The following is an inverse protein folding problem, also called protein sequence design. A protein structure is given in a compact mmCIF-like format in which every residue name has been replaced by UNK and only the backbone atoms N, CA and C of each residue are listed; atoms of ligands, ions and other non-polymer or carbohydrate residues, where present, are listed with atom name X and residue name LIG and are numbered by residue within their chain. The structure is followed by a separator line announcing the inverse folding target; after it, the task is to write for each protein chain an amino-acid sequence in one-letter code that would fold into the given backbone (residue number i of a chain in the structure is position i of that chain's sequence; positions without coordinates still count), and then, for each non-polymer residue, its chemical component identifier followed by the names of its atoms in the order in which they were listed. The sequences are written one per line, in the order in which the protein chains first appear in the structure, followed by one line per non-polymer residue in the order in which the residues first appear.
data_IF_723391395010
#
_entry.id   IF_723391395010
#
_cell.length_a   1.000
_cell.length_b   1.000
_cell.length_c   1.000
_cell.angle_alpha   90.00
_cell.angle_beta   90.00
_cell.angle_gamma   90.00
#
_symmetry.space_group_name_H-M   'P 1'
#
loop_
_entity.id
_entity.type
_entity.pdbx_description
1 polymer ?
#
# COMPACT_ATOMS: atom_id res chain seq x y z
N UNK A 1 -19.29 26.86 13.67
CA UNK A 1 -19.71 25.09 14.11
C UNK A 1 -20.50 24.78 12.90
N UNK A 2 -20.63 23.31 12.99
CA UNK A 2 -21.56 22.65 12.31
C UNK A 2 -21.65 21.38 12.94
N UNK A 3 -23.25 20.50 12.95
CA UNK A 3 -22.82 19.25 13.73
C UNK A 3 -23.59 18.42 12.73
N UNK A 4 -22.74 17.13 13.00
CA UNK A 4 -23.15 16.12 12.25
C UNK A 4 -24.62 15.31 12.28
N UNK A 5 -24.86 14.32 11.41
CA UNK A 5 -26.59 13.86 11.97
C UNK A 5 -26.50 12.80 13.08
N UNK A 6 -25.41 12.39 13.68
CA UNK A 6 -25.08 11.98 15.51
C UNK A 6 -25.30 12.73 16.35
N UNK A 7 -25.67 14.11 15.80
CA UNK A 7 -25.15 15.50 16.95
C UNK A 7 -23.49 15.47 17.20
N UNK A 8 -22.89 15.10 16.65
CA UNK A 8 -21.47 15.88 16.91
C UNK A 8 -20.77 16.64 16.28
N UNK A 9 -20.46 18.06 17.26
CA UNK A 9 -20.07 19.09 16.83
C UNK A 9 -18.62 19.78 16.42
N UNK A 10 -18.46 20.22 15.34
CA UNK A 10 -16.96 20.74 15.00
C UNK A 10 -16.84 22.21 14.70
N UNK A 11 -15.86 22.77 15.68
CA UNK A 11 -15.99 24.07 15.43
C UNK A 11 -14.78 24.55 14.30
N UNK A 12 -14.49 25.18 13.48
CA UNK A 12 -13.30 25.90 12.78
C UNK A 12 -13.26 27.47 13.01
N UNK A 13 -11.90 27.48 13.37
CA UNK A 13 -11.67 29.07 13.83
C UNK A 13 -10.97 29.69 12.34
N UNK A 14 -10.94 30.94 12.51
CA UNK A 14 -10.68 31.71 11.21
C UNK A 14 -9.47 32.20 11.43
N UNK A 15 -8.51 32.92 10.50
CA UNK A 15 -7.58 34.29 10.72
C UNK A 15 -8.18 35.25 10.46
N UNK A 16 -7.66 36.35 10.48
CA UNK A 16 -8.22 37.68 10.23
C UNK A 16 -8.17 38.16 9.03
N UNK A 17 -7.41 36.59 8.04
CA UNK A 17 -7.67 37.05 6.33
C UNK A 17 -8.67 36.06 5.91
N UNK A 18 -9.55 35.96 6.69
CA UNK A 18 -10.44 35.21 6.07
C UNK A 18 -10.51 33.57 5.67
N UNK A 19 -9.26 33.00 6.18
CA UNK A 19 -9.06 31.36 5.75
C UNK A 19 -9.16 30.95 7.32
N UNK A 20 -9.39 29.64 7.39
CA UNK A 20 -9.33 28.62 8.61
C UNK A 20 -7.73 28.64 9.44
N UNK A 21 -7.82 28.88 10.41
CA UNK A 21 -6.88 29.17 10.91
C UNK A 21 -6.89 28.21 12.07
N UNK A 22 -7.60 26.72 12.50
CA UNK A 22 -7.59 26.06 13.14
C UNK A 22 -8.97 24.89 12.78
N UNK A 23 -8.29 24.41 13.51
CA UNK A 23 -10.34 23.04 14.33
C UNK A 23 -10.22 22.37 15.03
N UNK A 24 -11.17 22.48 15.67
CA UNK A 24 -11.35 21.44 16.88
C UNK A 24 -12.81 20.22 16.54
N UNK A 25 -11.91 19.54 16.91
CA UNK A 25 -13.11 18.23 16.42
C UNK A 25 -13.95 17.48 17.47
N UNK A 26 -15.09 17.12 17.88
CA UNK A 26 -16.00 16.31 18.41
C UNK A 26 -15.62 16.16 20.28
N UNK A 27 -14.39 15.91 20.26
CA UNK A 27 -13.65 15.04 21.01
C UNK A 27 -12.69 16.25 22.17
N UNK A 28 -12.72 17.73 21.31
CA UNK A 28 -12.05 18.57 21.94
C UNK A 28 -10.59 18.51 21.50
N UNK A 29 -10.42 17.09 20.10
CA UNK A 29 -9.22 17.66 19.43
C UNK A 29 -8.89 18.93 18.80
N UNK A 30 -7.25 19.91 19.02
CA UNK A 30 -7.34 20.71 18.39
C UNK A 30 -6.28 20.88 17.02
N UNK A 31 -6.62 21.63 15.96
CA UNK A 31 -6.00 21.44 14.76
C UNK A 31 -5.03 22.93 14.62
N UNK A 32 -4.44 23.51 14.57
CA UNK A 32 -3.83 24.78 14.16
C UNK A 32 -3.02 25.07 12.64
N UNK A 33 -3.12 25.61 11.79
CA UNK A 33 -2.78 25.99 10.93
C UNK A 33 -2.24 27.52 11.01
N UNK A 34 -0.56 27.85 10.70
CA UNK A 34 -0.30 28.74 10.62
C UNK A 34 0.15 29.26 9.31
N UNK A 35 0.08 30.94 8.49
CA UNK A 35 0.41 30.91 7.30
C UNK A 35 1.12 31.84 7.19
N UNK A 36 1.64 32.24 6.05
CA UNK A 36 2.73 33.84 5.85
C UNK A 36 1.13 34.69 5.48
N UNK A 37 2.07 35.73 5.21
CA UNK A 37 1.51 36.75 4.14
C UNK A 37 0.56 36.57 2.75
N UNK A 38 1.16 35.43 2.39
CA UNK A 38 0.28 35.25 0.55
C UNK A 38 -0.80 34.24 1.07
N UNK A 39 -0.96 33.91 2.41
CA UNK A 39 -1.96 32.67 2.73
C UNK A 39 -1.18 31.23 3.06
N UNK A 40 -0.26 31.08 2.51
CA UNK A 40 0.47 29.67 2.47
C UNK A 40 0.58 28.98 3.72
N UNK A 41 0.24 27.66 4.22
CA UNK A 41 0.58 26.77 5.10
C UNK A 41 1.87 27.06 6.00
N UNK A 42 2.53 27.46 6.35
CA UNK A 42 4.06 27.38 7.26
C UNK A 42 3.78 26.62 7.94
N UNK A 43 2.82 26.07 8.88
CA UNK A 43 2.73 25.04 10.30
C UNK A 43 1.51 24.71 9.94
N UNK A 44 1.83 23.55 10.35
CA UNK A 44 0.39 22.87 10.89
C UNK A 44 0.39 22.02 11.97
N UNK A 45 -0.19 22.14 13.07
CA UNK A 45 0.16 21.66 14.29
C UNK A 45 -1.26 20.67 14.19
N UNK A 46 -1.48 19.67 14.75
CA UNK A 46 -2.46 18.57 15.50
C UNK A 46 -2.35 17.37 16.02
N UNK A 47 -2.29 17.65 17.61
CA UNK A 47 -2.10 16.62 18.61
C UNK A 47 -1.12 16.41 18.64
N UNK A 48 -0.14 16.60 18.33
CA UNK A 48 1.74 16.63 18.93
C UNK A 48 2.40 16.07 16.98
N UNK A 49 1.35 16.15 16.22
CA UNK A 49 2.36 16.26 14.61
C UNK A 49 2.81 17.69 14.79
N UNK A 50 3.51 18.33 14.06
CA UNK A 50 3.76 19.44 13.82
C UNK A 50 4.58 19.82 12.54
N UNK A 51 4.21 19.70 11.54
CA UNK A 51 4.38 20.05 9.92
C UNK A 51 5.19 21.00 9.65
N UNK A 52 6.06 21.71 9.18
CA UNK A 52 6.55 23.21 8.80
C UNK A 52 7.22 23.12 7.26
N UNK A 53 6.63 24.14 6.65
CA UNK A 53 7.12 24.40 5.44
C UNK A 53 7.46 26.01 4.81
N UNK A 54 8.41 25.65 3.97
CA UNK A 54 9.00 26.94 3.49
C UNK A 54 8.63 27.12 2.25
N UNK A 55 8.16 28.34 1.55
CA UNK A 55 8.27 28.46 0.47
C UNK A 55 9.09 30.11 -0.33
N UNK A 56 9.09 29.75 -1.73
CA UNK A 56 9.94 30.72 -2.15
C UNK A 56 9.10 31.91 -2.84
N UNK A 57 9.31 33.05 -3.35
CA UNK A 57 8.58 34.16 -3.76
C UNK A 57 7.58 34.11 -4.68
N UNK A 58 7.87 32.87 -5.26
CA UNK A 58 6.82 32.35 -6.44
C UNK A 58 5.80 31.77 -5.85
N UNK A 59 5.41 31.46 -4.44
CA UNK A 59 4.93 30.62 -3.51
C UNK A 59 5.26 29.03 -3.49
N UNK A 60 6.17 28.57 -3.64
CA UNK A 60 6.65 26.96 -4.72
C UNK A 60 7.10 26.41 -2.97
N UNK A 61 7.00 25.65 -2.94
CA UNK A 61 7.17 24.51 -1.21
C UNK A 61 8.94 24.11 -1.85
N UNK A 62 9.89 24.95 -0.98
CA UNK A 62 11.75 24.98 -1.20
C UNK A 62 11.64 24.51 0.08
N UNK A 63 11.51 23.38 1.20
CA UNK A 63 11.17 22.90 2.09
C UNK A 63 9.77 22.55 3.28
N UNK A 64 9.98 21.32 3.51
CA UNK A 64 8.92 21.02 4.47
C UNK A 64 9.94 19.88 5.76
N UNK A 65 9.67 20.16 6.66
CA UNK A 65 9.78 19.81 7.61
C UNK A 65 8.76 19.08 9.19
N UNK A 66 8.90 17.51 8.99
CA UNK A 66 8.45 16.70 10.23
C UNK A 66 8.64 17.93 11.96
N UNK A 67 7.53 16.90 12.53
CA UNK A 67 8.00 17.46 14.03
C UNK A 67 9.52 17.13 14.94
N UNK A 68 9.81 16.21 14.22
CA UNK A 68 10.84 16.03 14.59
C UNK A 68 12.43 16.68 13.96
N UNK A 69 12.03 17.63 12.97
CA UNK A 69 12.78 19.06 12.40
C UNK A 69 13.64 17.71 10.93
N UNK A 70 12.98 16.75 10.59
CA UNK A 70 13.74 16.02 9.39
C UNK A 70 12.93 17.03 8.49
N UNK A 71 14.04 17.42 7.69
CA UNK A 71 13.78 18.89 6.87
C UNK A 71 13.72 17.85 4.82
N UNK A 72 13.30 17.99 4.08
CA UNK A 72 13.15 17.71 3.00
C UNK A 72 13.12 19.01 2.00
N UNK A 73 14.01 19.26 1.13
CA UNK A 73 14.47 20.26 0.21
C UNK A 73 14.02 20.17 -1.08
N UNK A 74 13.00 21.15 -1.52
CA UNK A 74 12.97 20.91 -2.63
C UNK A 74 13.50 22.06 -3.77
N UNK A 75 14.09 21.91 -4.99
CA UNK A 75 14.70 22.55 -6.05
C UNK A 75 14.18 22.56 -7.08
N UNK A 76 13.77 23.66 -7.82
CA UNK A 76 13.04 23.74 -8.89
C UNK A 76 13.53 24.54 -10.03
N UNK A 77 13.86 24.24 -11.15
CA UNK A 77 14.18 24.81 -12.35
C UNK A 77 13.75 26.07 -12.79
N UNK A 78 14.41 27.15 -13.71
CA UNK A 78 13.63 28.35 -14.28
C UNK A 78 12.21 28.33 -14.39
N UNK A 79 11.39 27.33 -14.95
CA UNK A 79 10.05 27.12 -15.17
C UNK A 79 8.90 26.94 -14.05
N UNK A 80 10.00 26.73 -12.96
CA UNK A 80 9.13 26.41 -11.65
C UNK A 80 8.79 24.94 -11.33
N UNK A 81 9.56 24.11 -12.56
CA UNK A 81 9.38 22.18 -12.65
C UNK A 81 10.45 21.87 -11.67
N UNK A 82 9.80 20.81 -10.54
CA UNK A 82 10.28 20.27 -9.66
C UNK A 82 11.98 19.66 -10.01
N UNK A 83 13.08 19.98 -9.99
CA UNK A 83 14.03 19.00 -10.24
C UNK A 83 15.13 18.22 -9.26
N UNK A 84 14.80 18.29 -8.11
CA UNK A 84 15.70 17.86 -7.43
C UNK A 84 14.53 17.89 -5.84
N UNK A 85 14.77 16.40 -5.34
CA UNK A 85 14.58 16.59 -4.14
C UNK A 85 15.57 16.25 -2.76
N UNK A 86 16.21 16.55 -1.84
CA UNK A 86 17.03 16.04 -0.61
C UNK A 86 16.18 16.09 0.46
N UNK A 87 16.21 14.49 0.96
CA UNK A 87 15.69 14.18 2.79
C UNK A 87 16.83 15.04 3.34
N UNK A 88 15.89 14.68 5.27
CA UNK A 88 16.86 15.05 6.06
C UNK A 88 18.01 14.13 6.05
N UNK A 89 18.17 12.70 5.08
CA UNK A 89 19.34 12.17 5.54
C UNK A 89 20.17 12.12 4.29
N UNK A 90 19.78 13.30 3.72
CA UNK A 90 20.63 13.57 2.47
C UNK A 90 20.56 12.37 1.51
N UNK A 91 19.71 11.80 1.17
CA UNK A 91 19.36 11.22 -0.05
C UNK A 91 18.54 11.89 -1.43
N UNK A 92 19.12 12.24 -2.44
CA UNK A 92 19.10 12.80 -3.64
C UNK A 92 18.28 12.13 -4.74
N UNK A 93 16.63 12.73 -5.15
CA UNK A 93 16.47 12.17 -6.03
C UNK A 93 15.77 13.15 -7.02
N UNK A 94 16.59 13.12 -8.64
CA UNK A 94 16.99 14.17 -10.13
C UNK A 94 15.83 13.71 -10.73
N UNK A 95 15.47 15.02 -11.55
CA UNK A 95 14.44 14.65 -12.69
C UNK A 95 14.96 15.80 -13.83
N UNK A 96 15.88 14.78 -14.68
CA UNK A 96 15.83 15.49 -15.67
C UNK A 96 14.89 15.60 -17.09
N UNK A 97 14.67 16.82 -17.94
CA UNK A 97 13.11 16.90 -18.34
C UNK A 97 13.83 17.55 -19.99
N UNK A 98 12.73 16.84 -20.57
CA UNK A 98 12.88 17.46 -21.92
C UNK A 98 12.80 18.67 -22.61
N UNK A 99 12.29 19.33 -23.56
CA UNK A 99 12.23 20.97 -23.92
C UNK A 99 10.78 20.92 -24.28
N UNK A 100 9.54 19.81 -24.11
CA UNK A 100 8.40 20.10 -23.44
C UNK A 100 7.73 20.20 -21.74
N UNK A 101 8.87 19.66 -21.55
CA UNK A 101 8.72 19.45 -19.83
C UNK A 101 8.41 18.24 -19.01
N UNK A 102 8.84 16.81 -20.37
CA UNK A 102 8.30 15.64 -19.72
C UNK A 102 9.72 15.45 -19.18
N UNK A 103 9.75 14.74 -18.29
CA UNK A 103 10.50 13.89 -17.43
C UNK A 103 11.06 12.43 -18.21
N UNK A 104 12.35 13.00 -18.48
CA UNK A 104 12.92 11.92 -19.51
C UNK A 104 14.02 10.72 -18.47
N UNK A 105 14.49 11.75 -17.66
CA UNK A 105 14.87 10.41 -16.26
C UNK A 105 14.52 11.05 -14.88
N UNK A 106 15.27 9.62 -14.14
CA UNK A 106 15.23 10.00 -12.82
C UNK A 106 16.11 9.27 -12.04
N UNK A 107 16.83 9.75 -11.86
CA UNK A 107 18.11 9.36 -10.25
C UNK A 107 17.63 9.17 -9.62
N UNK A 108 17.75 7.90 -8.91
CA UNK A 108 17.26 7.71 -7.41
C UNK A 108 18.25 7.81 -6.71
N UNK A 109 17.71 8.05 -5.36
CA UNK A 109 19.25 8.19 -3.97
C UNK A 109 19.97 7.22 -3.83
N UNK A 110 19.94 5.39 -4.35
CA UNK A 110 20.65 4.67 -5.08
C UNK A 110 21.24 4.50 -5.86
N UNK A 111 21.47 5.52 -6.81
CA UNK A 111 22.08 5.96 -8.08
C UNK A 111 21.47 5.18 -9.17
N UNK A 112 20.35 4.61 -8.90
CA UNK A 112 20.00 4.14 -9.66
C UNK A 112 18.86 4.94 -11.08
N UNK A 113 19.03 4.65 -12.19
CA UNK A 113 18.66 5.79 -13.35
C UNK A 113 17.73 4.74 -13.76
N UNK A 114 16.35 5.91 -13.64
CA UNK A 114 15.19 5.17 -15.25
C UNK A 114 15.20 6.37 -15.86
N UNK A 115 14.84 5.77 -17.56
CA UNK A 115 15.02 6.62 -18.47
C UNK A 115 13.59 6.18 -19.13
N UNK A 116 13.13 7.31 -19.36
CA UNK A 116 11.23 7.62 -20.07
C UNK A 116 11.25 8.22 -21.35
N UNK A 117 10.81 7.09 -22.40
CA UNK A 117 10.88 7.54 -23.72
C UNK A 117 9.80 8.04 -23.64
N UNK A 118 9.05 8.73 -25.04
CA UNK A 118 7.84 9.25 -25.44
C UNK A 118 7.53 9.21 -27.36
N UNK A 119 6.26 8.78 -27.38
CA UNK A 119 5.38 8.32 -28.68
C UNK A 119 5.51 9.96 -29.87
N UNK A 120 5.36 10.05 -30.84
CA UNK A 120 5.07 10.67 -31.36
C UNK A 120 4.16 11.90 -30.83
N UNK A 121 3.07 11.30 -30.56
CA UNK A 121 2.08 11.81 -29.09
C UNK A 121 1.77 12.44 -28.29
N UNK A 122 3.64 12.14 -27.34
CA UNK A 122 3.70 12.22 -26.31
C UNK A 122 3.35 11.95 -25.44
N UNK A 123 2.88 10.89 -25.78
CA UNK A 123 2.54 9.28 -24.83
C UNK A 123 3.76 8.70 -24.39
N UNK A 124 3.65 7.86 -22.92
CA UNK A 124 5.02 7.82 -22.21
C UNK A 124 4.89 5.96 -23.04
N UNK A 125 6.01 5.74 -23.98
CA UNK A 125 6.19 4.57 -24.75
C UNK A 125 6.63 3.42 -24.12
N UNK A 126 7.99 4.15 -23.82
CA UNK A 126 9.24 3.04 -22.75
C UNK A 126 9.62 3.67 -21.70
N UNK A 127 9.78 2.64 -20.44
CA UNK A 127 10.74 2.96 -19.77
C UNK A 127 11.90 2.23 -19.51
N UNK A 128 13.19 2.40 -19.59
CA UNK A 128 13.96 1.60 -19.63
C UNK A 128 15.11 2.01 -17.87
N UNK A 129 15.32 0.85 -17.58
CA UNK A 129 16.05 0.92 -15.93
C UNK A 129 17.79 0.72 -16.18
N UNK A 130 18.44 1.47 -14.72
CA UNK A 130 19.91 1.18 -14.76
C UNK A 130 20.37 -0.37 -15.44
N UNK A 131 19.91 -1.39 -15.11
CA UNK A 131 20.36 -2.20 -15.32
C UNK A 131 19.59 -2.73 -16.89
N UNK A 132 19.14 -2.05 -17.75
CA UNK A 132 18.66 -2.08 -19.53
C UNK A 132 17.59 -3.14 -19.16
N UNK A 133 16.65 -3.04 -18.53
CA UNK A 133 15.24 -3.36 -18.28
C UNK A 133 14.81 -2.67 -18.93
N UNK A 134 13.85 -3.14 -20.46
CA UNK A 134 13.18 -2.24 -21.02
C UNK A 134 11.67 -2.81 -20.86
N UNK A 135 10.59 -1.96 -20.42
CA UNK A 135 8.97 -2.17 -20.58
C UNK A 135 8.74 -1.13 -21.68
N UNK A 136 8.10 -1.50 -22.73
CA UNK A 136 7.04 -1.10 -23.62
C UNK A 136 6.24 -0.89 -23.39
N UNK A 137 4.96 0.27 -24.12
CA UNK A 137 3.54 0.46 -23.98
C UNK A 137 3.34 0.82 -25.24
N UNK A 138 2.16 0.14 -25.59
CA UNK A 138 1.55 0.28 -27.08
C UNK A 138 0.29 0.77 -26.74
N UNK A 139 0.17 1.85 -27.89
CA UNK A 139 -1.41 2.70 -27.93
C UNK A 139 -2.45 2.13 -29.11
N UNK A 140 -3.30 2.40 -29.02
CA UNK A 140 -4.67 2.70 -29.95
C UNK A 140 -4.49 3.71 -30.24
N UNK A 141 -5.49 4.17 -31.65
CA UNK A 141 -5.98 5.29 -31.99
C UNK A 141 -6.59 6.35 -31.60
N UNK A 142 -6.87 5.80 -30.38
CA UNK A 142 -7.93 6.43 -29.47
C UNK A 142 -6.75 6.69 -27.83
N UNK A 143 -5.31 6.29 -28.15
CA UNK A 143 -4.87 6.69 -27.44
C UNK A 143 -5.34 5.29 -25.85
N UNK A 144 -5.76 4.38 -25.88
CA UNK A 144 -5.85 3.54 -25.31
C UNK A 144 -4.65 2.17 -25.31
N UNK A 145 -4.00 2.04 -23.97
CA UNK A 145 -2.87 1.12 -23.57
C UNK A 145 -3.63 -0.05 -23.82
N UNK A 146 -3.45 -0.35 -25.26
CA UNK A 146 -3.55 -1.74 -25.72
C UNK A 146 -2.34 -3.58 -25.41
N UNK A 147 -1.52 -2.41 -25.48
CA UNK A 147 -0.37 -3.38 -25.28
C UNK A 147 0.66 -3.06 -24.03
N UNK A 148 1.47 -4.01 -23.58
CA UNK A 148 2.87 -3.60 -22.90
C UNK A 148 3.82 -5.20 -23.41
N UNK A 149 4.88 -4.84 -23.45
CA UNK A 149 6.29 -5.89 -23.50
C UNK A 149 7.10 -5.49 -22.50
N UNK A 150 7.25 -6.59 -21.72
CA UNK A 150 7.93 -6.88 -20.56
C UNK A 150 9.34 -6.97 -20.89
N UNK A 151 10.72 -6.79 -20.37
CA UNK A 151 12.08 -7.03 -20.36
C UNK A 151 12.51 -8.57 -20.71
N UNK A 152 11.37 -9.29 -20.54
CA UNK A 152 11.32 -10.33 -20.82
C UNK A 152 10.88 -11.14 -22.50
N UNK A 153 10.60 -9.92 -23.38
CA UNK A 153 9.63 -10.41 -24.33
C UNK A 153 8.32 -10.53 -24.25
N UNK A 154 7.76 -10.51 -23.20
CA UNK A 154 6.47 -11.03 -22.40
C UNK A 154 5.52 -9.88 -22.79
N UNK A 155 4.44 -10.33 -23.46
CA UNK A 155 3.71 -9.84 -24.01
C UNK A 155 1.85 -9.41 -22.76
N UNK A 156 1.57 -8.68 -22.53
CA UNK A 156 0.07 -8.24 -22.13
C UNK A 156 -0.46 -7.29 -23.22
N UNK A 157 -2.03 -7.87 -23.42
CA UNK A 157 -2.84 -7.30 -24.44
C UNK A 157 -4.08 -7.18 -23.81
N UNK A 158 -4.95 -6.31 -24.40
CA UNK A 158 -5.97 -5.54 -24.08
C UNK A 158 -6.91 -5.45 -24.94
N UNK A 159 -7.94 -5.69 -24.78
CA UNK A 159 -9.16 -5.68 -25.89
C UNK A 159 -10.10 -4.65 -25.41
N UNK A 160 -11.06 -3.94 -26.41
CA UNK A 160 -11.77 -2.74 -25.83
C UNK A 160 -13.14 -2.81 -26.39
N UNK A 161 -14.16 -3.07 -26.45
CA UNK A 161 -15.53 -2.51 -26.87
C UNK A 161 -15.99 -1.15 -27.37
N UNK A 162 -16.69 -0.62 -28.42
CA UNK A 162 -16.83 0.59 -29.22
C UNK A 162 -17.08 1.52 -27.47
N UNK A 163 -17.28 1.07 -26.52
CA UNK A 163 -17.74 1.94 -25.30
C UNK A 163 -16.19 2.13 -24.58
N UNK A 164 -15.42 1.88 -25.15
CA UNK A 164 -13.83 1.66 -24.26
C UNK A 164 -13.88 0.98 -22.87
N UNK A 165 -14.57 0.25 -23.10
CA UNK A 165 -14.29 -1.13 -21.58
C UNK A 165 -13.86 -2.35 -22.14
N UNK A 166 -12.88 -2.74 -21.05
CA UNK A 166 -12.66 -3.56 -21.39
C UNK A 166 -13.33 -5.25 -21.32
N UNK A 167 -13.26 -5.74 -22.83
CA UNK A 167 -13.65 -6.93 -23.08
C UNK A 167 -12.81 -8.62 -22.90
N UNK A 168 -10.99 -8.17 -23.55
CA UNK A 168 -10.55 -9.22 -23.02
C UNK A 168 -8.72 -8.45 -22.40
N UNK A 169 -8.69 -9.42 -21.62
CA UNK A 169 -6.95 -9.45 -21.51
C UNK A 169 -6.44 -10.34 -21.02
N UNK A 170 -5.16 -10.23 -22.10
CA UNK A 170 -4.51 -11.47 -21.50
C UNK A 170 -3.04 -11.07 -21.08
N UNK A 171 -2.40 -11.99 -20.18
CA UNK A 171 -1.56 -11.88 -19.41
C UNK A 171 -0.94 -12.84 -19.36
N UNK A 172 0.83 -12.84 -19.55
CA UNK A 172 1.56 -14.07 -19.72
C UNK A 172 1.66 -15.17 -18.38
N UNK A 173 1.86 -16.08 -18.49
CA UNK A 173 1.01 -17.28 -17.28
C UNK A 173 -0.23 -17.02 -16.68
N UNK A 174 -0.56 -15.93 -16.79
CA UNK A 174 -2.31 -16.25 -16.53
C UNK A 174 -3.42 -16.23 -17.55
N UNK A 175 -2.92 -16.61 -18.68
CA UNK A 175 -4.03 -16.20 -19.58
C UNK A 175 -4.79 -15.19 -20.20
N UNK A 176 -6.09 -15.84 -20.73
CA UNK A 176 -7.09 -14.71 -21.15
C UNK A 176 -8.21 -14.91 -19.88
N UNK A 177 -8.47 -13.75 -19.91
CA UNK A 177 -9.85 -13.26 -18.92
C UNK A 177 -10.21 -12.34 -19.88
N UNK A 178 -12.14 -12.41 -19.68
CA UNK A 178 -13.11 -12.30 -20.67
C UNK A 178 -13.80 -10.98 -20.36
N UNK A 179 -14.69 -9.80 -20.35
CA UNK A 179 -15.55 -9.48 -19.55
C UNK A 179 -16.29 -9.32 -20.52
N UNK A 180 -17.82 -9.35 -19.64
CA UNK A 180 -19.34 -9.20 -20.47
C UNK A 180 -20.10 -8.11 -19.12
N UNK A 181 -20.78 -6.98 -20.40
CA UNK A 181 -21.40 -5.93 -19.98
C UNK A 181 -22.90 -5.98 -19.79
N UNK A 182 -23.64 -4.89 -18.56
CA UNK A 182 -24.96 -4.84 -19.68
C UNK A 182 -24.99 -3.85 -20.12
N UNK A 183 -26.26 -3.38 -20.71
CA UNK A 183 -27.00 -1.75 -21.36
C UNK A 183 -26.38 -0.68 -20.51
N UNK A 184 -26.22 -0.76 -18.98
CA UNK A 184 -25.65 -0.01 -18.38
C UNK A 184 -24.26 0.07 -18.28
N UNK A 185 -23.11 -0.56 -18.61
CA UNK A 185 -21.89 -0.87 -18.56
C UNK A 185 -21.42 -1.52 -17.26
N UNK A 186 -22.41 -2.30 -16.48
CA UNK A 186 -21.93 -2.92 -15.03
C UNK A 186 -21.05 -4.34 -15.75
N UNK A 187 -20.19 -5.02 -15.20
CA UNK A 187 -19.50 -6.45 -15.12
C UNK A 187 -20.86 -7.20 -14.88
N UNK A 188 -21.44 -7.70 -15.83
CA UNK A 188 -22.41 -9.05 -15.91
C UNK A 188 -21.95 -10.60 -15.84
N UNK A 189 -20.67 -10.38 -16.72
CA UNK A 189 -19.65 -11.93 -16.71
C UNK A 189 -18.75 -11.51 -16.90
N UNK A 190 -17.70 -12.71 -15.79
CA UNK A 190 -16.25 -12.99 -16.14
C UNK A 190 -16.04 -14.29 -16.26
N UNK A 191 -15.19 -14.60 -17.87
CA UNK A 191 -14.76 -15.63 -17.52
C UNK A 191 -13.03 -15.77 -17.77
N UNK A 192 -12.83 -16.17 -16.81
CA UNK A 192 -11.06 -16.81 -16.54
C UNK A 192 -10.63 -17.80 -17.26
N UNK A 193 -9.30 -17.25 -17.32
CA UNK A 193 -8.30 -18.49 -18.62
C UNK A 193 -8.44 -20.35 -18.46
N UNK A 194 -9.17 -20.36 -17.14
CA UNK A 194 -9.91 -21.88 -17.19
C UNK A 194 -11.22 -22.23 -17.95
N UNK A 195 -11.66 -21.24 -18.45
CA UNK A 195 -12.62 -21.43 -19.33
C UNK A 195 -14.44 -21.21 -17.98
N UNK A 196 -14.12 -21.27 -16.37
CA UNK A 196 -14.45 -20.55 -15.55
C UNK A 196 -15.30 -19.12 -15.76
N UNK A 197 -16.54 -19.46 -15.47
CA UNK A 197 -18.06 -18.48 -15.35
C UNK A 197 -17.97 -17.76 -14.00
N UNK A 198 -17.97 -16.29 -14.01
CA UNK A 198 -18.63 -16.27 -12.75
C UNK A 198 -19.62 -15.17 -13.49
N UNK A 199 -20.37 -15.00 -13.02
CA UNK A 199 -21.67 -14.05 -13.04
C UNK A 199 -22.17 -13.21 -12.48
N UNK A 200 -22.84 -12.08 -12.84
CA UNK A 200 -23.48 -11.15 -11.92
C UNK A 200 -24.81 -10.21 -11.98
N UNK A 201 -25.73 -10.33 -11.36
CA UNK A 201 -26.95 -9.35 -11.18
C UNK A 201 -26.94 -8.17 -10.43
N UNK A 202 -27.74 -7.59 -10.73
CA UNK A 202 -28.17 -6.43 -10.01
C UNK A 202 -29.53 -5.51 -10.26
N UNK A 203 -29.97 -4.92 -9.28
CA UNK A 203 -30.91 -4.17 -8.89
C UNK A 203 -31.07 -3.31 -10.12
N UNK A 204 -32.49 -2.37 -10.06
CA UNK A 204 -32.82 -1.37 -10.79
C UNK A 204 -31.59 -0.25 -10.04
N UNK A 205 -31.48 -0.02 -8.61
CA UNK A 205 -30.53 0.78 -8.15
C UNK A 205 -29.13 0.75 -8.79
N UNK A 206 -28.68 -0.33 -9.48
CA UNK A 206 -26.95 -0.43 -9.76
C UNK A 206 -26.65 -1.58 -8.50
N UNK A 207 -27.56 -1.91 -7.58
CA UNK A 207 -26.83 -2.60 -6.57
C UNK A 207 -26.86 -3.89 -7.21
N UNK A 208 -25.44 -4.87 -6.36
CA UNK A 208 -25.23 -5.87 -7.23
C UNK A 208 -26.09 -7.25 -6.10
N UNK A 209 -26.98 -7.54 -6.68
CA UNK A 209 -28.23 -8.61 -5.46
C UNK A 209 -27.44 -10.60 -5.67
N UNK A 210 -26.65 -10.87 -6.61
CA UNK A 210 -25.85 -11.86 -6.73
C UNK A 210 -25.07 -11.66 -7.56
N UNK A 211 -24.54 -12.58 -7.20
CA UNK A 211 -22.48 -13.60 -7.87
C UNK A 211 -22.68 -14.64 -7.59
N UNK A 212 -22.86 -15.26 -8.83
CA UNK A 212 -22.81 -17.02 -9.22
C UNK A 212 -21.01 -17.04 -9.56
N UNK A 213 -20.75 -17.85 -9.16
CA UNK A 213 -19.15 -18.33 -9.31
C UNK A 213 -18.77 -19.78 -10.42
N UNK A 214 -18.12 -20.06 -10.61
CA UNK A 214 -17.95 -20.72 -12.16
C UNK A 214 -18.49 -22.47 -11.77
N UNK A 215 -18.73 -22.64 -10.28
CA UNK A 215 -19.17 -24.05 -10.17
C UNK A 215 -21.00 -23.74 -9.96
N UNK A 216 -21.70 -22.46 -10.30
CA UNK A 216 -22.79 -22.23 -9.84
C UNK A 216 -23.53 -22.04 -8.75
N UNK A 217 -22.43 -21.90 -7.74
CA UNK A 217 -22.72 -21.46 -6.56
C UNK A 217 -23.31 -20.33 -6.34
N UNK A 218 -24.52 -19.51 -5.49
CA UNK A 218 -25.02 -18.34 -5.28
C UNK A 218 -24.65 -17.71 -4.23
N UNK A 219 -24.45 -16.39 -4.24
CA UNK A 219 -24.00 -15.76 -2.99
C UNK A 219 -25.15 -14.40 -3.06
N UNK A 220 -25.96 -14.09 -2.14
CA UNK A 220 -26.91 -13.20 -2.30
C UNK A 220 -26.75 -11.63 -1.56
N UNK A 221 -27.29 -10.64 -1.90
CA UNK A 221 -26.64 -9.71 -1.16
C UNK A 221 -28.14 -9.03 -1.21
N UNK A 222 -28.79 -8.07 0.29
CA UNK A 222 -29.51 -7.69 0.56
C UNK A 222 -28.89 -6.05 1.07
N UNK A 223 -29.91 -5.12 1.12
CA UNK A 223 -29.21 -3.32 0.81
C UNK A 223 -30.70 -2.54 1.46
N UNK A 224 -30.20 -1.52 2.25
CA UNK A 224 -31.03 -0.45 2.66
C UNK A 224 -31.35 0.25 2.06
N UNK A 225 -32.40 0.97 2.16
CA UNK A 225 -32.77 2.26 1.41
C UNK A 225 -31.78 3.42 0.97
N UNK A 226 -30.46 3.19 1.93
CA UNK A 226 -29.35 4.18 1.64
C UNK A 226 -28.32 3.57 1.09
N UNK A 227 -28.31 2.13 0.42
CA UNK A 227 -27.78 1.57 -0.34
C UNK A 227 -26.45 0.44 0.53
N UNK A 228 -26.55 0.42 1.29
CA UNK A 228 -25.60 -0.25 2.83
C UNK A 228 -25.79 -1.62 2.64
N UNK A 229 -25.24 -2.56 2.22
CA UNK A 229 -25.23 -4.07 2.34
C UNK A 229 -25.07 -4.30 3.93
N UNK A 230 -27.01 -4.52 4.42
CA UNK A 230 -27.59 -5.24 5.40
C UNK A 230 -27.41 -6.76 5.70
N UNK A 231 -27.11 -7.95 4.89
CA UNK A 231 -27.27 -8.77 4.51
C UNK A 231 -26.29 -9.61 3.62
N UNK A 232 -25.86 -10.41 4.10
CA UNK A 232 -24.96 -11.18 2.60
C UNK A 232 -25.48 -12.64 2.82
N UNK A 233 -25.71 -13.72 2.36
CA UNK A 233 -25.77 -15.26 2.35
C UNK A 233 -25.46 -16.07 1.44
N UNK A 234 -24.61 -16.41 1.60
CA UNK A 234 -23.45 -17.66 1.37
C UNK A 234 -24.15 -18.60 0.28
N UNK A 235 -23.53 -19.76 -0.70
CA UNK A 235 -23.48 -20.47 -1.14
C UNK A 235 -24.76 -21.94 -0.19
N UNK A 236 -23.97 -21.94 1.02
CA UNK A 236 -24.43 -23.07 2.08
C UNK A 236 -25.77 -22.27 2.65
N UNK A 237 -26.06 -20.71 2.22
CA UNK A 237 -27.56 -20.43 3.43
C UNK A 237 -26.75 -19.78 4.13
N UNK A 238 -25.49 -19.40 4.71
CA UNK A 238 -24.69 -18.85 5.65
C UNK A 238 -25.30 -17.39 5.71
N UNK A 239 -25.86 -16.84 7.26
CA UNK A 239 -26.27 -15.49 7.05
C UNK A 239 -25.41 -14.66 7.56
N UNK A 240 -24.91 -13.44 6.72
CA UNK A 240 -24.03 -12.58 7.61
C UNK A 240 -25.09 -11.35 7.73
N UNK A 241 -25.16 -10.63 8.59
CA UNK A 241 -25.86 -9.20 8.77
C UNK A 241 -24.67 -8.00 9.47
N UNK A 242 -25.78 -7.12 9.01
CA UNK A 242 -24.54 -5.94 9.64
C UNK A 242 -25.71 -4.91 9.59
N UNK A 243 -26.01 -3.80 10.91
CA UNK A 243 -26.55 -2.70 11.05
C UNK A 243 -25.28 -1.11 11.05
N UNK A 244 -25.88 -0.18 10.52
CA UNK A 244 -25.07 1.25 10.61
C UNK A 244 -25.89 2.15 11.57
N UNK A 245 -25.01 3.10 11.76
CA UNK A 245 -25.32 4.23 12.37
C UNK A 245 -25.86 5.19 11.16
N UNK A 246 -26.25 6.17 11.80
CA UNK A 246 -26.66 7.38 11.06
C UNK A 246 -25.70 8.21 9.73
N UNK A 247 -24.18 7.48 10.52
CA UNK A 247 -23.38 8.27 9.45
C UNK A 247 -22.94 7.47 8.58
N UNK A 248 -23.15 5.75 8.44
CA UNK A 248 -23.21 5.01 7.47
C UNK A 248 -22.10 3.79 8.03
N UNK A 249 -21.65 4.03 9.23
CA UNK A 249 -20.88 3.13 10.02
C UNK A 249 -21.79 2.20 10.48
N UNK A 250 -20.26 0.67 10.32
CA UNK A 250 -21.29 -0.52 11.14
C UNK A 250 -20.75 -0.26 12.30
N UNK A 251 -22.48 -0.36 13.39
CA UNK A 251 -22.26 -0.34 14.81
C UNK A 251 -22.72 -1.74 14.99
N UNK A 252 -22.99 -2.92 14.37
CA UNK A 252 -22.88 -4.25 14.84
C UNK A 252 -22.74 -5.42 12.86
N UNK A 253 -22.12 -6.32 13.26
CA UNK A 253 -22.26 -7.25 12.58
C UNK A 253 -22.43 -8.99 13.50
N UNK A 254 -23.45 -9.79 12.49
CA UNK A 254 -23.78 -11.07 13.42
C UNK A 254 -23.24 -12.09 12.05
N UNK A 255 -22.40 -12.59 12.50
CA UNK A 255 -21.68 -13.90 11.71
C UNK A 255 -22.89 -15.19 11.50
N UNK A 256 -22.44 -15.87 10.83
CA UNK A 256 -22.96 -16.84 10.46
C UNK A 256 -23.52 -18.06 11.73
N UNK A 257 -22.69 -18.27 12.35
CA UNK A 257 -23.00 -19.05 13.99
C UNK A 257 -23.68 -18.27 14.68
N UNK A 258 -24.83 -17.20 14.23
CA UNK A 258 -24.79 -16.19 15.41
C UNK A 258 -24.20 -15.10 16.51
N UNK A 259 -22.86 -15.02 16.39
CA UNK A 259 -22.30 -14.27 16.95
C UNK A 259 -22.25 -12.99 16.93
N UNK A 260 -22.93 -12.39 17.63
CA UNK A 260 -22.39 -10.80 17.62
C UNK A 260 -21.38 -10.01 17.72
N UNK A 261 -21.17 -9.70 17.33
CA UNK A 261 -20.02 -8.42 17.61
C UNK A 261 -20.60 -6.95 17.31
N UNK A 262 -20.17 -6.19 17.94
CA UNK A 262 -20.62 -4.75 18.16
C UNK A 262 -19.31 -3.65 18.79
N UNK A 263 -19.82 -2.59 17.87
CA UNK A 263 -18.96 -1.21 18.16
C UNK A 263 -19.25 -0.02 18.76
N UNK A 264 -18.77 0.56 19.45
CA UNK A 264 -19.06 1.74 20.51
C UNK A 264 -17.91 2.47 19.40
N UNK A 265 -18.35 4.08 19.74
CA UNK A 265 -17.74 5.07 19.21
C UNK A 265 -17.73 6.16 19.73
N UNK A 266 -16.83 6.99 19.73
CA UNK A 266 -16.65 8.53 20.60
C UNK A 266 -17.45 9.40 19.48
N UNK A 267 -17.40 10.58 19.39
CA UNK A 267 -18.16 12.10 18.97
C UNK A 267 -17.60 12.67 17.34
N UNK A 268 -16.04 11.86 17.41
CA UNK A 268 -15.57 11.72 15.96
C UNK A 268 -15.52 10.81 14.91
N UNK A 269 -16.34 10.04 15.74
CA UNK A 269 -16.82 8.48 14.99
C UNK A 269 -15.67 7.32 15.61
N UNK A 270 -14.90 7.43 15.76
CA UNK A 270 -13.62 6.54 16.34
C UNK A 270 -14.16 5.81 16.70
N UNK A 271 -13.96 4.14 16.84
CA UNK A 271 -13.61 3.39 17.53
C UNK A 271 -13.48 3.17 18.52
N UNK A 272 -14.46 3.28 20.10
CA UNK A 272 -13.48 3.48 21.81
C UNK A 272 -13.87 1.96 22.21
N UNK A 273 -15.17 1.00 21.63
CA UNK A 273 -15.26 0.13 22.42
C UNK A 273 -15.68 -1.09 21.11
N UNK A 274 -15.57 -2.06 21.77
CA UNK A 274 -15.73 -3.73 20.70
C UNK A 274 -16.37 -4.71 22.42
N UNK A 275 -17.27 -5.25 21.64
CA UNK A 275 -17.96 -6.31 22.37
C UNK A 275 -18.02 -7.13 20.94
N UNK A 276 -16.91 -8.23 21.37
CA UNK A 276 -16.82 -9.58 20.15
C UNK A 276 -17.84 -10.17 20.65
N UNK A 277 -18.35 -11.76 19.54
CA UNK A 277 -19.53 -12.73 19.66
C UNK A 277 -19.31 -13.62 20.69
N UNK A 278 -18.09 -13.58 21.43
CA UNK A 278 -17.83 -14.19 22.90
C UNK A 278 -17.89 -13.73 23.69
N UNK A 279 -18.44 -12.39 23.75
CA UNK A 279 -18.80 -11.52 25.33
C UNK A 279 -17.91 -10.72 25.55
N UNK A 280 -16.66 -10.91 25.03
CA UNK A 280 -15.28 -10.17 25.41
C UNK A 280 -15.06 -8.94 24.50
N UNK A 281 -14.95 -8.13 25.80
CA UNK A 281 -14.85 -6.49 25.61
C UNK A 281 -13.15 -5.93 25.39
N UNK A 282 -13.43 -5.06 24.23
CA UNK A 282 -12.01 -4.60 23.72
C UNK A 282 -12.46 -2.85 24.23
N UNK A 283 -11.83 -2.08 24.99
CA UNK A 283 -11.65 -0.70 24.90
C UNK A 283 -10.58 -0.13 24.90
N UNK A 284 -10.35 1.37 23.85
CA UNK A 284 -9.25 2.45 23.41
C UNK A 284 -9.70 3.26 24.28
N UNK A 285 -8.70 4.07 24.93
CA UNK A 285 -8.40 5.16 25.35
C UNK A 285 -7.47 5.95 24.16
N UNK A 286 -7.97 7.27 24.05
CA UNK A 286 -6.94 7.93 23.29
C UNK A 286 -6.43 9.23 23.86
N UNK A 287 -5.02 9.59 23.54
CA UNK A 287 -4.90 11.14 23.74
C UNK A 287 -5.89 12.31 22.64
N UNK A 288 -5.68 13.66 22.79
CA UNK A 288 -6.26 14.51 22.22
C UNK A 288 -6.25 14.64 21.15
N UNK A 289 -5.27 14.07 19.88
CA UNK A 289 -5.07 13.74 18.61
C UNK A 289 -6.01 12.40 18.11
N UNK A 290 -6.73 12.01 19.11
CA UNK A 290 -7.49 10.65 18.95
C UNK A 290 -6.60 9.39 18.68
N UNK A 291 -5.15 9.36 19.01
CA UNK A 291 -4.45 8.27 18.62
C UNK A 291 -4.70 7.06 20.31
N UNK A 292 -4.81 5.71 19.98
CA UNK A 292 -5.18 4.78 20.98
C UNK A 292 -3.82 5.42 21.70
N UNK A 293 -3.92 5.23 23.26
CA UNK A 293 -2.70 5.34 24.15
C UNK A 293 -3.06 4.26 25.46
N UNK A 294 -4.22 3.62 25.17
CA UNK A 294 -4.55 2.48 25.66
C UNK A 294 -5.57 1.44 25.57
N UNK A 295 -5.37 0.45 25.62
CA UNK A 295 -6.33 -0.69 25.26
C UNK A 295 -6.40 -1.57 26.52
N UNK A 296 -7.94 -1.84 26.91
CA UNK A 296 -8.35 -2.53 27.49
C UNK A 296 -8.83 -3.53 27.23
N UNK A 297 -8.78 -5.05 27.62
CA UNK A 297 -9.74 -6.22 27.46
C UNK A 297 -10.31 -6.87 28.70
N UNK A 298 -11.61 -7.09 29.01
CA UNK A 298 -12.73 -7.00 30.06
C UNK A 298 -12.52 -5.96 31.16
N UNK A 299 -12.07 -4.67 30.97
CA UNK A 299 -11.83 -3.70 32.13
C UNK A 299 -10.06 -3.58 32.28
N UNK A 300 -9.27 -4.64 31.90
CA UNK A 300 -8.07 -5.27 32.72
C UNK A 300 -7.01 -4.09 31.36
N UNK A 301 -6.12 -3.63 31.49
CA UNK A 301 -4.78 -2.63 30.85
C UNK A 301 -4.45 -4.02 30.39
N UNK A 302 -4.31 -4.26 28.92
CA UNK A 302 -4.06 -4.88 28.29
C UNK A 302 -2.16 -4.21 27.48
N UNK A 303 -2.40 -3.03 27.14
CA UNK A 303 -1.44 -2.56 26.75
C UNK A 303 -1.84 -0.94 26.86
N UNK A 304 -0.54 -0.18 26.96
CA UNK A 304 -0.25 1.19 27.05
C UNK A 304 0.49 1.95 25.70
N UNK A 305 0.71 2.48 25.00
CA UNK A 305 1.18 3.42 24.18
C UNK A 305 1.79 4.37 24.26
N UNK A 306 3.08 4.68 24.59
CA UNK A 306 3.37 6.06 24.00
C UNK A 306 4.75 6.16 23.21
N UNK A 307 4.62 7.26 23.07
CA UNK A 307 4.70 7.96 21.66
C UNK A 307 5.80 9.14 21.86
N UNK A 308 7.21 9.17 21.21
CA UNK A 308 7.71 10.02 21.01
C UNK A 308 7.82 10.76 19.91
N UNK A 309 7.36 11.63 19.14
CA UNK A 309 7.36 12.16 18.06
C UNK A 309 8.64 12.73 17.61
N UNK A 310 9.60 13.66 18.47
CA UNK A 310 10.83 14.00 17.95
C UNK A 310 11.62 12.88 17.92
N UNK A 311 11.89 11.60 18.77
CA UNK A 311 12.70 11.00 19.00
C UNK A 311 12.18 9.36 17.77
N UNK A 312 11.02 9.67 17.22
CA UNK A 312 10.51 9.02 16.52
C UNK A 312 10.23 7.46 17.42
N UNK A 313 9.81 7.40 18.43
CA UNK A 313 9.73 5.92 19.71
C UNK A 313 8.15 6.21 19.55
N UNK A 314 8.14 4.60 19.70
CA UNK A 314 7.06 4.00 19.87
C UNK A 314 7.39 3.25 20.90
N UNK A 315 6.56 3.30 22.21
CA UNK A 315 6.90 2.34 23.96
C UNK A 315 5.34 1.61 23.43
N UNK A 316 5.37 0.35 23.74
CA UNK A 316 4.95 -0.84 23.90
C UNK A 316 4.53 -1.39 25.39
N UNK A 317 4.17 -0.96 26.67
CA UNK A 317 3.99 -1.63 28.08
C UNK A 317 2.31 -2.25 28.05
N UNK A 318 3.02 -3.58 28.37
CA UNK A 318 1.56 -4.59 28.57
C UNK A 318 1.87 -5.86 29.03
N UNK A 319 1.25 -6.67 29.45
CA UNK A 319 1.57 -7.58 30.74
C UNK A 319 2.96 -8.55 30.78
N UNK A 320 3.16 -7.16 31.97
CA UNK A 320 4.86 -7.50 32.04
C UNK A 320 5.85 -7.58 31.09
N UNK A 321 5.54 -7.09 29.86
CA UNK A 321 6.77 -7.07 28.99
C UNK A 321 6.74 -5.42 28.34
N UNK A 322 8.05 -4.95 27.62
CA UNK A 322 7.97 -3.91 27.13
C UNK A 322 8.16 -3.99 25.84
N UNK A 323 7.67 -3.36 24.35
CA UNK A 323 8.35 -3.42 23.38
C UNK A 323 8.49 -1.94 23.01
N UNK A 324 10.01 -1.77 22.74
CA UNK A 324 9.98 -0.62 21.95
C UNK A 324 10.88 -0.65 20.67
N UNK A 325 10.13 0.49 20.08
CA UNK A 325 10.68 0.64 18.36
C UNK A 325 10.57 2.16 17.92
N UNK A 326 11.63 2.34 17.05
CA UNK A 326 12.22 3.58 16.27
C UNK A 326 12.25 3.30 15.08
N UNK A 327 12.32 4.31 14.64
CA UNK A 327 12.52 4.69 12.85
C UNK A 327 13.51 5.86 12.89
N UNK A 328 13.97 5.85 11.79
CA UNK A 328 14.47 7.27 10.89
C UNK A 328 13.89 8.15 10.48
N UNK A 329 14.45 8.88 9.56
CA UNK A 329 13.61 10.09 9.08
C UNK A 329 12.62 9.43 8.07
N UNK A 330 13.03 8.19 7.15
CA UNK A 330 12.17 8.13 6.40
C UNK A 330 11.17 6.94 6.83
N UNK A 331 10.73 7.25 7.93
CA UNK A 331 9.66 6.19 8.78
C UNK A 331 10.30 4.65 8.48
N UNK A 332 12.02 4.40 8.07
CA UNK A 332 11.90 2.81 7.92
C UNK A 332 12.58 2.52 9.62
N UNK A 333 11.80 1.15 9.74
CA UNK A 333 12.63 0.75 11.36
C UNK A 333 13.64 0.12 11.36
N UNK A 334 14.59 1.68 12.70
CA UNK A 334 15.84 1.11 13.56
C UNK A 334 15.89 0.16 14.34
N UNK A 335 15.08 0.03 15.26
CA UNK A 335 15.16 -1.03 15.85
C UNK A 335 13.38 -1.98 16.61
N UNK A 336 13.11 -3.11 16.74
CA UNK A 336 12.13 -3.31 17.63
C UNK A 336 12.79 -4.25 19.19
N UNK A 337 12.38 -3.62 20.07
CA UNK A 337 13.40 -4.75 20.98
C UNK A 337 11.72 -4.82 21.88
N UNK A 338 12.33 -6.08 22.74
CA UNK A 338 10.94 -6.32 23.51
C UNK A 338 12.05 -6.98 24.81
N UNK A 339 11.79 -6.13 25.90
CA UNK A 339 12.60 -5.99 27.19
C UNK A 339 14.25 -5.96 27.04
N UNK A 340 14.05 -4.97 25.72
CA UNK A 340 15.36 -4.30 25.60
C UNK A 340 16.19 -5.16 24.90
N UNK A 341 16.06 -6.51 24.35
CA UNK A 341 16.59 -7.82 23.65
C UNK A 341 15.29 -7.74 22.01
N UNK A 342 16.33 -7.21 21.18
CA UNK A 342 15.44 -7.72 19.85
C UNK A 342 16.55 -7.77 18.61
N UNK A 343 15.52 -7.17 17.39
CA UNK A 343 16.57 -6.93 16.16
C UNK A 343 16.47 -5.44 16.08
N UNK A 344 17.45 -5.34 15.38
CA UNK A 344 17.99 -3.96 14.83
C UNK A 344 18.46 -3.74 13.48
N UNK A 345 18.32 -2.81 12.88
CA UNK A 345 18.29 -2.61 10.97
C UNK A 345 19.08 -1.10 10.37
N UNK A 346 19.64 -1.45 9.95
CA UNK A 346 20.57 -0.46 9.25
C UNK A 346 20.37 -0.17 7.75
N UNK A 347 20.11 0.90 7.17
CA UNK A 347 19.96 1.15 5.70
C UNK A 347 21.21 2.28 5.54
N UNK A 348 20.69 1.97 3.59
CA UNK A 348 21.65 2.81 2.73
C UNK A 348 21.39 3.78 2.22
N UNK A 349 21.62 4.83 2.12
CA UNK A 349 21.31 6.51 1.65
C UNK A 349 19.96 6.37 0.71
N UNK A 350 19.76 5.13 0.14
CA UNK A 350 18.37 4.60 -0.81
C UNK A 350 17.24 3.89 -0.09
N UNK A 351 17.86 3.86 1.54
CA UNK A 351 16.35 3.57 2.29
C UNK A 351 16.24 1.77 2.29
N UNK A 352 17.47 1.26 1.34
CA UNK A 352 17.62 -0.52 1.16
C UNK A 352 18.44 -0.75 2.98
N UNK A 353 17.85 -1.92 3.29
CA UNK A 353 18.35 -2.50 4.19
C UNK A 353 19.77 -2.95 3.91
N UNK A 354 20.90 -2.59 4.87
CA UNK A 354 22.19 -2.74 4.69
C UNK A 354 22.67 -4.12 5.36
N UNK A 355 21.60 -4.32 6.76
CA UNK A 355 21.96 -5.35 7.75
C UNK A 355 21.16 -5.28 8.68
N UNK A 356 21.41 -6.32 9.20
CA UNK A 356 20.08 -6.52 10.36
C UNK A 356 20.78 -7.58 11.68
N UNK A 357 20.48 -6.99 12.57
CA UNK A 357 21.02 -7.60 13.63
C UNK A 357 20.57 -8.26 14.39
N UNK A 358 20.65 -9.51 15.05
CA UNK A 358 19.79 -10.69 15.78
C UNK A 358 19.66 -10.24 17.47
N UNK A 359 18.91 -10.82 17.84
CA UNK A 359 18.90 -11.15 19.39
C UNK A 359 19.91 -11.41 20.22
N UNK A 360 20.80 -12.81 19.58
CA UNK A 360 22.00 -13.54 20.04
C UNK A 360 23.14 -13.05 19.35
N UNK A 361 23.38 -11.32 19.31
CA UNK A 361 24.12 -10.88 18.55
C UNK A 361 24.58 -10.98 17.04
N UNK A 362 24.28 -11.93 16.38
CA UNK A 362 24.53 -11.93 14.94
C UNK A 362 24.16 -11.60 13.98
N UNK A 363 24.71 -10.98 12.81
CA UNK A 363 24.07 -9.96 11.92
C UNK A 363 24.34 -10.53 10.30
N UNK A 364 23.34 -10.36 9.54
CA UNK A 364 22.88 -10.63 8.40
C UNK A 364 22.88 -9.49 7.41
N UNK A 365 23.90 -9.32 6.28
CA UNK A 365 23.95 -8.36 6.01
C UNK A 365 23.67 -8.34 4.09
N UNK A 366 22.72 -7.40 3.56
CA UNK A 366 22.48 -7.68 2.58
C UNK A 366 23.12 -6.63 1.20
N UNK A 367 22.81 -7.43 0.26
CA UNK A 367 22.89 -6.99 -1.08
C UNK A 367 22.06 -6.95 -2.36
N UNK A 368 22.48 -5.39 -3.36
CA UNK A 368 21.60 -5.20 -3.96
C UNK A 368 22.14 -5.73 -5.25
N UNK A 369 21.41 -5.74 -6.23
CA UNK A 369 21.64 -5.21 -7.71
C UNK A 369 21.45 -3.75 -8.44
N UNK A 370 21.80 -3.55 -9.36
CA UNK A 370 21.63 -2.35 -10.28
C UNK A 370 20.13 -1.73 -10.21
N UNK A 371 19.20 -2.57 -10.34
CA UNK A 371 17.83 -2.37 -10.04
C UNK A 371 17.31 -2.46 -8.63
N UNK A 372 18.02 -2.22 -7.63
CA UNK A 372 17.59 -1.90 -6.27
C UNK A 372 16.85 -3.83 -6.39
N UNK A 373 16.92 -4.90 -6.75
CA UNK A 373 16.58 -5.94 -6.11
C UNK A 373 17.59 -6.58 -4.87
N UNK A 374 17.43 -7.10 -4.37
CA UNK A 374 17.92 -8.30 -3.42
C UNK A 374 19.07 -9.27 -4.39
N UNK A 375 19.99 -9.27 -4.19
CA UNK A 375 20.66 -9.87 -4.89
C UNK A 375 21.82 -11.08 -4.17
N UNK A 376 22.17 -10.34 -3.06
CA UNK A 376 22.55 -11.81 -1.98
C UNK A 376 22.13 -10.86 -0.68
N UNK A 377 22.32 -11.95 0.34
CA UNK A 377 22.68 -11.94 2.19
C UNK A 377 23.24 -13.21 2.37
N UNK A 378 24.22 -12.58 3.47
CA UNK A 378 25.26 -13.43 4.35
C UNK A 378 24.66 -13.19 5.72
N UNK A 379 24.88 -14.50 6.58
CA UNK A 379 24.72 -14.30 7.44
C UNK A 379 25.51 -15.63 8.36
N UNK A 380 26.03 -15.68 9.40
CA UNK A 380 26.96 -16.09 10.10
C UNK A 380 27.38 -18.08 10.25
N UNK A 381 25.98 -18.44 10.45
CA UNK A 381 24.97 -19.41 11.11
C UNK A 381 25.38 -20.43 9.05
N UNK A 382 24.42 -19.54 8.31
CA UNK A 382 24.02 -20.09 6.67
C UNK A 382 25.51 -19.89 5.47
N UNK A 383 26.33 -18.73 6.03
CA UNK A 383 27.07 -18.21 4.89
C UNK A 383 26.04 -17.51 3.91
N UNK A 384 26.79 -17.54 2.83
CA UNK A 384 26.31 -16.20 1.82
C UNK A 384 25.70 -17.13 0.82
N UNK A 385 24.33 -15.84 0.74
CA UNK A 385 23.38 -17.06 -0.47
C UNK A 385 23.02 -15.93 -1.18
N UNK A 386 23.42 -16.49 -2.63
CA UNK A 386 23.12 -15.47 -3.99
C UNK A 386 21.34 -15.95 -4.49
N UNK A 387 20.83 -14.29 -4.99
CA UNK A 387 19.66 -14.57 -5.60
C UNK A 387 19.99 -14.22 -7.02
N UNK A 388 19.89 -15.19 -8.02
CA UNK A 388 19.79 -14.48 -9.39
C UNK A 388 18.55 -14.31 -10.05
N UNK A 389 18.25 -13.28 -10.82
CA UNK A 389 16.93 -13.16 -11.15
C UNK A 389 17.01 -12.72 -12.97
N UNK A 390 16.08 -12.91 -13.34
CA UNK A 390 15.69 -12.41 -15.07
C UNK A 390 14.97 -11.32 -14.80
N UNK A 391 15.56 -10.40 -16.34
CA UNK A 391 15.01 -9.08 -16.20
C UNK A 391 14.20 -8.19 -15.65
N UNK A 392 12.77 -9.03 -15.79
CA UNK A 392 11.63 -8.76 -14.73
C UNK A 392 11.63 -8.87 -13.26
N UNK A 393 12.66 -9.50 -12.64
CA UNK A 393 13.22 -9.72 -11.19
C UNK A 393 12.47 -10.48 -10.82
N UNK A 394 11.55 -11.66 -11.83
CA UNK A 394 11.52 -13.24 -11.01
C UNK A 394 12.79 -14.30 -10.75
N UNK A 395 13.03 -14.81 -9.44
CA UNK A 395 14.33 -15.51 -9.05
C UNK A 395 14.73 -16.80 -9.66
N UNK A 396 15.61 -17.12 -10.68
CA UNK A 396 15.66 -17.54 -11.67
C UNK A 396 16.61 -18.82 -10.58
N UNK A 397 17.72 -18.19 -10.15
CA UNK A 397 18.37 -19.24 -8.74
C UNK A 397 18.83 -18.54 -7.50
N UNK A 398 18.58 -19.57 -6.30
CA UNK A 398 19.47 -19.50 -5.30
C UNK A 398 20.32 -19.81 -4.72
N UNK A 399 21.47 -19.79 -4.67
CA UNK A 399 22.32 -20.64 -4.13
C UNK A 399 23.00 -20.19 -2.73
N UNK A 400 23.48 -21.06 -2.10
CA UNK A 400 24.14 -21.11 -0.66
C UNK A 400 24.51 -21.95 -0.27
N UNK A 401 25.44 -22.31 0.80
CA UNK A 401 26.31 -22.90 1.36
C UNK A 401 26.01 -24.90 0.83
N UNK A 402 25.00 -24.59 0.93
CA UNK A 402 24.91 -26.41 1.14
C UNK A 402 22.92 -26.68 0.53
N UNK A 403 22.71 -25.13 -0.39
CA UNK A 403 21.69 -25.12 -1.20
C UNK A 403 21.97 -24.88 -2.75
N UNK A 404 21.62 -25.30 -3.74
CA UNK A 404 21.19 -24.36 -4.75
C UNK A 404 19.92 -24.58 -5.48
N UNK A 405 18.99 -23.87 -5.81
CA UNK A 405 17.79 -24.32 -6.39
C UNK A 405 17.32 -22.96 -7.35
N UNK A 406 16.99 -23.73 -8.56
CA UNK A 406 16.80 -23.08 -10.21
C UNK A 406 15.44 -23.10 -10.67
N UNK A 407 14.89 -21.99 -10.93
CA UNK A 407 13.37 -21.87 -11.53
C UNK A 407 13.74 -21.14 -12.86
N UNK A 408 12.86 -22.57 -13.79
CA UNK A 408 12.64 -22.03 -15.42
C UNK A 408 11.57 -21.28 -15.53
N UNK A 409 11.14 -20.29 -15.77
CA UNK A 409 9.94 -19.69 -16.54
C UNK A 409 9.71 -19.82 -17.93
N UNK A 410 8.21 -20.13 -17.80
CA UNK A 410 7.89 -19.96 -19.64
C UNK A 410 6.14 -19.28 -19.29
N UNK A 411 5.91 -18.74 -20.18
CA UNK A 411 4.97 -17.51 -19.92
C UNK A 411 4.02 -17.02 -19.06
N UNK A 412 5.21 -16.90 -18.13
CA UNK A 412 5.17 -15.60 -17.06
C UNK A 412 4.65 -17.01 -15.85
N UNK A 413 4.78 -18.58 -15.84
CA UNK A 413 4.56 -19.20 -15.17
C UNK A 413 5.92 -20.39 -14.59
N UNK A 414 6.21 -20.90 -13.48
CA UNK A 414 7.38 -21.65 -13.36
C UNK A 414 6.93 -23.29 -14.26
N UNK A 415 7.97 -23.17 -15.34
CA UNK A 415 7.96 -24.78 -16.33
C UNK A 415 8.32 -25.58 -15.21
N UNK A 416 9.55 -25.08 -14.61
CA UNK A 416 10.30 -26.25 -14.25
C UNK A 416 11.32 -25.86 -12.68
N UNK A 417 11.71 -26.67 -11.81
CA UNK A 417 12.02 -26.38 -10.36
C UNK A 417 13.42 -27.73 -10.17
N UNK A 418 14.26 -27.61 -10.01
CA UNK A 418 15.27 -27.95 -9.52
C UNK A 418 15.81 -27.51 -8.11
N UNK A 419 15.66 -28.43 -7.06
CA UNK A 419 16.72 -28.30 -5.72
C UNK A 419 17.51 -29.08 -5.69
N UNK A 420 18.44 -29.07 -5.01
CA UNK A 420 19.86 -29.43 -4.85
C UNK A 420 20.59 -29.07 -3.12
N UNK A 421 20.02 -30.19 -2.70
CA UNK A 421 20.43 -29.70 -1.33
C UNK A 421 21.32 -31.19 -0.68
N UNK A 422 22.73 -30.51 -0.46
CA UNK A 422 24.23 -31.56 0.26
C UNK A 422 24.09 -33.21 -0.65
N UNK A 423 23.35 -32.83 -2.02
CA UNK A 423 23.83 -34.28 -3.19
C UNK A 423 22.36 -34.61 -2.98
N UNK A 424 21.40 -34.59 -2.81
CA UNK A 424 19.95 -34.93 -2.64
C UNK A 424 19.24 -34.07 -4.09
N UNK A 425 19.23 -34.31 -5.17
CA UNK A 425 18.84 -33.81 -6.34
C UNK A 425 17.06 -34.29 -6.19
N UNK A 426 16.25 -32.82 -5.95
CA UNK A 426 14.76 -33.12 -6.30
C UNK A 426 14.56 -31.82 -7.38
N UNK A 427 13.94 -32.67 -8.47
CA UNK A 427 13.42 -31.89 -9.85
C UNK A 427 11.87 -32.01 -10.09
N UNK A 428 11.24 -31.28 -10.19
CA UNK A 428 9.95 -31.03 -10.28
C UNK A 428 9.56 -30.15 -11.63
N UNK A 429 9.15 -31.17 -12.53
CA UNK A 429 8.51 -30.62 -13.64
C UNK A 429 7.19 -29.81 -13.93
N UNK A 430 6.79 -28.68 -13.26
CA UNK A 430 5.43 -28.65 -14.29
C UNK A 430 4.79 -28.66 -15.05
N UNK A 431 5.55 -29.67 -16.26
CA UNK A 431 4.72 -29.17 -17.66
C UNK A 431 3.39 -29.41 -17.18
N UNK A 432 2.38 -28.14 -17.51
CA UNK A 432 1.45 -28.03 -17.73
C UNK A 432 1.61 -28.43 -19.31
N UNK A 433 0.94 -29.73 -19.54
CA UNK A 433 0.25 -30.35 -20.54
C UNK A 433 -0.63 -28.67 -21.58
N UNK A 434 -0.61 -29.17 -22.97
CA UNK A 434 -1.22 -27.67 -23.26
C UNK A 434 -2.55 -28.22 -23.71
N UNK A 435 -2.76 -29.09 -23.52
CA UNK A 435 -3.99 -30.04 -23.59
C UNK A 435 -4.88 -30.51 -21.70
N UNK A 436 -4.28 -29.61 -20.72
CA UNK A 436 -5.04 -29.42 -19.79
C UNK A 436 -6.63 -28.52 -19.42
N UNK A 437 -7.27 -28.98 -20.47
CA UNK A 437 -9.00 -28.42 -20.38
C UNK A 437 -9.10 -28.52 -19.26
#
# INVERSE_FOLDING_TARGET
SFTDPTGAERTLTWGGDGLVSGAIDPTGAERRIERDASGAPTRVVDGGDDVSARYDRAGRMVAVAGADGAETVCRYDSCGRLVETVDADGATTVWERDKAGRVVSVTQPTGGVYHYEYDACGRWAATVSTGGDRYEMIYDADSRLVGEIWPTGERVSTKFDAAGRIVERREPGRGTVRFGYDRCGRIVCVRDPWNGRRRFRYDAAGQMTEAIDATGAVTRFVYDSSGRQIEAVDPTGAVRRRTFDAMGRIVSETDPLGGTTTWERDGAGRVVGRVGASGRTLTWERDGAGRVVRTLADGALLCEVERDFAGRRVTLTGRGSRVEMAWNSRGALLHRLRDGTGMRWEYDAGGRRTSMRHPDGSVTRYEYDANNRLAALTHPATGRVEIGRDAIGRITSVRGRDLEATWTWRDGTVAACRVDRRGFIQSTLLERDADDR
#
